data_IF_738026786644
#
_entry.id   IF_738026786644
#
_cell.length_a   1.000
_cell.length_b   1.000
_cell.length_c   1.000
_cell.angle_alpha   90.00
_cell.angle_beta   90.00
_cell.angle_gamma   90.00
#
_symmetry.space_group_name_H-M   'P 1'
#
loop_
_entity.id
_entity.type
_entity.pdbx_description
1 polymer ?
#
# COMPACT_ATOMS: atom_id res chain seq x y z
N UNK A 1 -1.36 -51.84 20.70
CA UNK A 1 -1.87 -50.71 21.45
C UNK A 1 -2.12 -49.53 20.02
N UNK A 2 -0.52 -49.21 19.47
CA UNK A 2 -0.42 -48.21 18.57
C UNK A 2 -1.15 -48.43 17.69
N UNK A 3 -1.53 -48.86 16.80
CA UNK A 3 -2.43 -50.01 15.60
C UNK A 3 -3.42 -49.65 16.01
N UNK A 4 -4.28 -49.69 16.59
CA UNK A 4 -5.91 -49.36 17.53
C UNK A 4 -5.93 -47.83 17.93
N UNK A 5 -4.44 -47.03 18.56
CA UNK A 5 -4.73 -45.72 18.53
C UNK A 5 -5.05 -44.88 17.33
N UNK A 6 -3.82 -45.86 16.23
CA UNK A 6 -4.29 -44.90 15.07
C UNK A 6 -5.08 -45.05 14.24
N UNK A 7 -5.99 -46.20 13.79
CA UNK A 7 -6.93 -46.58 13.84
C UNK A 7 -8.26 -45.98 14.29
N UNK A 8 -8.25 -45.45 15.43
CA UNK A 8 -9.22 -44.24 16.18
C UNK A 8 -9.12 -43.09 16.02
N UNK A 9 -7.84 -42.77 15.70
CA UNK A 9 -7.44 -41.52 15.20
C UNK A 9 -8.05 -41.32 13.41
N UNK A 10 -7.51 -42.19 12.89
CA UNK A 10 -8.00 -42.03 11.48
C UNK A 10 -9.82 -42.36 11.29
N UNK A 11 -9.85 -43.27 12.46
CA UNK A 11 -11.71 -42.93 11.87
C UNK A 11 -12.66 -41.69 12.35
N UNK A 12 -11.95 -40.77 13.43
CA UNK A 12 -12.05 -39.30 14.36
C UNK A 12 -12.02 -38.05 12.97
N UNK A 13 -10.65 -38.28 12.58
CA UNK A 13 -10.41 -37.71 11.06
C UNK A 13 -11.42 -37.69 10.10
N UNK A 14 -11.45 -39.28 9.72
CA UNK A 14 -12.92 -39.40 8.67
C UNK A 14 -14.35 -38.90 9.05
N UNK A 15 -14.80 -39.27 10.32
CA UNK A 15 -15.65 -38.73 11.13
C UNK A 15 -16.01 -37.03 11.57
N UNK A 16 -14.75 -36.48 11.01
CA UNK A 16 -14.55 -35.06 11.19
C UNK A 16 -15.31 -34.13 10.74
N UNK A 17 -16.63 -33.07 11.04
CA UNK A 17 -17.23 -32.33 10.38
C UNK A 17 -16.52 -30.85 10.74
N UNK A 18 -16.73 -29.99 9.63
CA UNK A 18 -15.87 -28.71 10.21
C UNK A 18 -17.22 -28.15 10.97
N UNK A 19 -16.65 -27.76 12.30
CA UNK A 19 -17.45 -26.70 12.78
C UNK A 19 -16.66 -25.49 13.09
N UNK A 20 -17.34 -24.10 12.54
CA UNK A 20 -16.97 -22.56 13.37
C UNK A 20 -16.78 -22.70 14.42
N UNK A 21 -15.37 -23.00 14.73
CA UNK A 21 -14.88 -22.16 16.04
C UNK A 21 -13.94 -20.95 16.43
N UNK A 22 -14.21 -20.46 17.00
CA UNK A 22 -13.25 -18.87 17.09
C UNK A 22 -12.04 -19.08 17.74
N UNK A 23 -10.97 -18.68 17.75
CA UNK A 23 -9.73 -18.85 18.47
C UNK A 23 -9.75 -18.73 20.09
N UNK A 24 -11.00 -18.44 20.59
CA UNK A 24 -10.93 -17.89 21.61
C UNK A 24 -10.32 -16.63 22.22
N UNK A 25 -11.28 -15.81 23.14
CA UNK A 25 -10.62 -14.52 23.54
C UNK A 25 -9.06 -14.60 24.00
N UNK A 26 -8.53 -15.43 24.45
CA UNK A 26 -7.15 -15.82 24.90
C UNK A 26 -5.84 -16.00 24.43
N UNK A 27 -6.37 -16.72 22.95
CA UNK A 27 -5.74 -17.01 22.14
C UNK A 27 -5.17 -15.95 21.17
N UNK A 28 -6.05 -15.45 20.83
CA UNK A 28 -6.62 -13.72 19.95
C UNK A 28 -5.62 -13.04 20.90
N UNK A 29 -5.68 -12.52 21.75
CA UNK A 29 -4.74 -12.28 22.71
C UNK A 29 -3.58 -12.12 22.49
N UNK A 30 -3.22 -13.27 22.76
CA UNK A 30 -1.63 -13.46 22.69
C UNK A 30 -1.43 -13.66 21.03
N UNK A 31 -1.93 -13.62 19.96
CA UNK A 31 -1.62 -13.37 18.86
C UNK A 31 -1.73 -11.83 18.21
N UNK A 32 -2.61 -10.95 18.73
CA UNK A 32 -2.54 -10.05 18.47
C UNK A 32 -2.58 -8.84 19.25
N UNK A 33 -2.21 -8.98 20.46
CA UNK A 33 -2.30 -7.83 21.44
C UNK A 33 -3.81 -7.68 22.02
N UNK A 34 -3.22 -6.61 22.53
CA UNK A 34 -4.74 -5.75 23.56
C UNK A 34 -4.48 -4.15 22.29
N UNK A 35 -4.07 -3.93 21.67
CA UNK A 35 -3.87 -3.06 21.16
C UNK A 35 -3.60 -3.49 19.46
N UNK A 36 -5.00 -3.92 18.42
CA UNK A 36 -4.56 -4.02 17.27
C UNK A 36 -4.44 -3.09 16.11
N UNK A 37 -2.86 -2.76 15.72
CA UNK A 37 -2.69 -2.79 14.43
C UNK A 37 -3.27 -3.02 13.15
N UNK A 38 -4.03 -2.26 12.81
CA UNK A 38 -4.41 -2.47 11.28
C UNK A 38 -5.09 -1.28 10.28
N UNK A 39 -5.61 -1.73 8.95
CA UNK A 39 -5.39 -0.99 8.01
C UNK A 39 -7.28 -1.32 7.72
N UNK A 40 -7.72 -0.36 6.55
CA UNK A 40 -8.63 -0.73 6.17
C UNK A 40 -8.94 -2.23 5.30
N UNK A 41 -7.71 -2.56 4.42
CA UNK A 41 -7.20 -3.79 3.40
C UNK A 41 -7.39 -4.80 4.21
N UNK A 42 -7.05 -4.48 5.54
CA UNK A 42 -6.86 -5.88 6.79
C UNK A 42 -8.15 -5.70 7.48
N UNK A 43 -8.80 -4.93 7.51
CA UNK A 43 -10.39 -5.29 8.29
C UNK A 43 -10.97 -5.72 7.10
N UNK A 44 -10.94 -5.51 5.49
CA UNK A 44 -11.48 -5.61 4.67
C UNK A 44 -11.16 -7.41 4.50
N UNK A 45 -9.64 -8.23 4.21
CA UNK A 45 -9.80 -9.24 4.30
C UNK A 45 -9.92 -9.79 5.40
N UNK A 46 -10.19 -9.79 6.73
CA UNK A 46 -10.95 -10.26 7.73
C UNK A 46 -12.23 -10.50 6.97
N UNK A 47 -13.13 -9.57 6.48
CA UNK A 47 -14.48 -9.33 6.84
C UNK A 47 -14.86 -10.41 5.12
N UNK A 48 -14.03 -10.71 4.33
CA UNK A 48 -13.56 -11.88 3.36
C UNK A 48 -13.58 -13.13 3.69
N UNK A 49 -12.34 -13.13 4.47
CA UNK A 49 -12.24 -14.49 5.18
C UNK A 49 -11.22 -14.92 6.28
N UNK A 50 -11.83 -14.54 7.52
CA UNK A 50 -11.19 -14.09 8.86
C UNK A 50 -10.40 -15.89 9.09
N UNK A 51 -10.42 -16.86 8.46
CA UNK A 51 -9.42 -18.20 8.16
C UNK A 51 -8.10 -17.38 7.20
N UNK A 52 -8.27 -16.88 6.52
CA UNK A 52 -7.21 -16.40 5.59
C UNK A 52 -6.44 -15.60 6.12
N UNK A 53 -6.84 -14.33 6.86
CA UNK A 53 -6.62 -13.15 7.61
C UNK A 53 -5.92 -13.65 8.97
N UNK A 54 -6.21 -15.46 9.46
CA UNK A 54 -5.41 -15.40 10.62
C UNK A 54 -4.20 -16.23 10.30
N UNK A 55 -4.40 -16.69 9.31
CA UNK A 55 -3.05 -17.20 8.15
C UNK A 55 -2.31 -16.34 8.18
N UNK A 56 -2.51 -15.20 7.54
CA UNK A 56 -1.82 -13.93 7.11
C UNK A 56 -1.34 -13.06 8.11
N UNK A 57 -1.67 -13.04 9.35
CA UNK A 57 -1.82 -11.94 9.99
C UNK A 57 -1.80 -12.91 11.75
N UNK A 58 -2.08 -13.94 11.86
CA UNK A 58 -1.86 -14.25 12.84
C UNK A 58 -0.84 -15.63 12.76
N UNK A 59 -0.33 -16.22 11.99
CA UNK A 59 0.47 -16.66 11.72
C UNK A 59 1.34 -16.46 10.90
N UNK A 60 1.13 -15.38 10.35
CA UNK A 60 2.58 -14.22 9.53
C UNK A 60 2.73 -15.31 8.80
N UNK A 61 1.89 -16.44 7.83
CA UNK A 61 2.67 -17.07 6.97
C UNK A 61 2.53 -16.25 5.56
N UNK A 62 3.86 -16.04 5.12
CA UNK A 62 4.17 -15.06 3.55
C UNK A 62 4.49 -16.23 2.79
N UNK A 63 3.77 -15.87 1.26
CA UNK A 63 4.28 -16.66 0.07
C UNK A 63 5.89 -16.57 0.03
N UNK A 64 6.70 -17.57 -0.45
CA UNK A 64 8.13 -17.27 -1.10
C UNK A 64 8.26 -16.07 -1.72
N UNK A 65 8.80 -15.26 -1.28
CA UNK A 65 9.15 -14.12 -2.23
C UNK A 65 9.92 -14.72 -3.75
N UNK A 66 9.10 -14.81 -5.24
CA UNK A 66 9.50 -14.89 -6.29
C UNK A 66 10.13 -13.30 -6.95
N UNK A 67 11.47 -13.69 -7.20
CA UNK A 67 12.22 -12.39 -8.06
C UNK A 67 11.47 -11.58 -9.20
N UNK A 68 9.64 -11.25 -9.02
CA UNK A 68 9.57 -11.28 -10.11
C UNK A 68 8.49 -9.61 -9.53
N UNK A 69 8.26 -8.51 -10.46
CA UNK A 69 8.02 -7.53 -10.24
C UNK A 69 6.19 -7.52 -10.51
N UNK A 70 5.28 -7.20 -9.45
CA UNK A 70 3.92 -7.33 -9.33
C UNK A 70 3.32 -6.67 -9.70
N UNK A 71 2.36 -6.39 -10.02
CA UNK A 71 1.52 -5.08 -10.02
C UNK A 71 1.46 -3.77 -9.22
N UNK A 72 1.74 -4.59 -7.81
CA UNK A 72 1.81 -3.62 -6.07
C UNK A 72 3.06 -2.65 -6.82
N UNK A 73 4.19 -3.38 -7.30
CA UNK A 73 5.09 -3.13 -7.27
C UNK A 73 5.31 -1.63 -8.09
N UNK A 74 4.85 -2.13 -9.72
CA UNK A 74 4.60 -0.75 -10.22
C UNK A 74 3.70 0.12 -9.93
N UNK A 75 2.51 0.00 -9.31
CA UNK A 75 1.53 0.87 -8.50
C UNK A 75 2.75 1.48 -7.31
N UNK A 76 3.62 0.99 -6.69
CA UNK A 76 4.64 1.67 -5.81
C UNK A 76 5.36 2.44 -6.83
N UNK A 77 6.15 2.05 -7.60
CA UNK A 77 7.03 2.63 -8.69
C UNK A 77 6.41 4.15 -8.49
N UNK A 78 5.06 3.95 -9.37
CA UNK A 78 4.32 5.54 -9.89
C UNK A 78 4.19 6.16 -8.95
N UNK A 79 3.59 5.86 -8.24
CA UNK A 79 2.77 7.04 -6.70
C UNK A 79 4.56 7.30 -6.17
N UNK A 80 5.87 6.69 -5.76
CA UNK A 80 7.11 7.22 -5.52
C UNK A 80 7.42 8.35 -6.72
N UNK A 81 6.90 8.12 -7.63
CA UNK A 81 7.43 8.75 -8.74
C UNK A 81 7.32 10.05 -9.19
N UNK A 82 5.52 10.28 -8.59
CA UNK A 82 4.96 11.16 -8.72
C UNK A 82 5.18 12.24 -7.29
N UNK A 83 5.32 11.60 -5.77
CA UNK A 83 5.69 12.45 -5.11
C UNK A 83 7.01 13.14 -5.22
N UNK A 84 8.25 11.98 -5.68
CA UNK A 84 9.56 12.78 -6.08
C UNK A 84 9.43 13.93 -7.33
N UNK A 85 8.48 13.58 -8.28
CA UNK A 85 8.59 14.91 -9.07
C UNK A 85 8.11 16.48 -8.39
N UNK A 86 6.59 16.42 -7.33
CA UNK A 86 6.06 17.57 -6.85
C UNK A 86 7.02 17.62 -5.91
N UNK A 87 7.52 17.23 -4.95
CA UNK A 87 8.70 17.77 -4.36
C UNK A 87 10.23 17.94 -5.11
N UNK A 88 10.50 17.57 -6.14
CA UNK A 88 11.25 18.48 -7.15
C UNK A 88 11.45 19.49 -7.70
N UNK A 89 10.14 19.52 -8.43
CA UNK A 89 9.27 21.32 -8.54
C UNK A 89 9.83 22.02 -7.00
N UNK A 90 9.11 21.67 -6.15
CA UNK A 90 8.86 22.55 -4.97
C UNK A 90 10.66 22.73 -4.72
N UNK A 91 11.49 22.07 -4.36
CA UNK A 91 12.41 22.11 -4.15
C UNK A 91 13.82 23.02 -5.19
N UNK A 92 13.03 22.75 -6.19
CA UNK A 92 13.60 23.55 -7.51
C UNK A 92 13.17 25.47 -7.49
N UNK A 93 11.82 25.81 -6.65
CA UNK A 93 11.44 27.13 -6.67
C UNK A 93 10.46 26.97 -8.24
N UNK A 94 10.12 26.19 -8.54
CA UNK A 94 9.34 25.78 -10.14
C UNK A 94 7.84 26.30 -9.95
N UNK A 95 6.95 26.88 -10.61
CA UNK A 95 5.83 27.01 -10.51
C UNK A 95 4.95 25.40 -11.44
N UNK A 96 4.81 24.80 -10.21
CA UNK A 96 3.47 23.86 -11.14
C UNK A 96 2.83 24.61 -12.30
N UNK A 97 2.03 25.28 -12.36
CA UNK A 97 1.01 25.78 -13.22
C UNK A 97 2.46 25.98 -14.38
N UNK A 98 3.33 26.68 -14.68
CA UNK A 98 4.26 27.57 -15.69
C UNK A 98 5.40 26.07 -16.34
N UNK A 99 5.48 25.04 -15.55
CA UNK A 99 6.48 24.52 -16.49
C UNK A 99 5.66 23.92 -17.78
N UNK A 100 7.31 23.73 -18.75
CA UNK A 100 6.43 23.71 -20.42
C UNK A 100 6.90 22.17 -19.82
N UNK A 101 6.28 21.51 -21.10
CA UNK A 101 5.98 20.41 -21.30
C UNK A 101 7.37 19.58 -21.95
N UNK A 102 8.20 19.84 -22.51
CA UNK A 102 9.64 19.59 -22.23
C UNK A 102 10.24 19.28 -20.91
N UNK A 103 9.65 20.57 -20.30
CA UNK A 103 10.79 20.52 -18.77
C UNK A 103 10.79 19.10 -18.14
N UNK A 104 8.57 19.27 -17.89
CA UNK A 104 7.60 18.48 -17.44
C UNK A 104 8.42 16.89 -17.28
N UNK A 105 8.56 15.97 -19.15
CA UNK A 105 8.77 15.28 -19.24
C UNK A 105 10.41 14.52 -19.02
N UNK A 106 11.41 16.02 -19.35
CA UNK A 106 12.45 15.82 -18.83
C UNK A 106 12.59 15.01 -17.16
N UNK A 107 11.68 16.09 -16.48
CA UNK A 107 11.84 15.54 -14.69
C UNK A 107 11.24 14.13 -14.39
N UNK A 108 10.49 14.32 -15.35
CA UNK A 108 9.44 12.80 -14.71
C UNK A 108 10.37 11.45 -15.11
N UNK A 109 11.31 11.18 -16.30
CA UNK A 109 12.01 10.73 -16.35
C UNK A 109 13.13 10.26 -15.48
N UNK A 110 13.84 11.66 -15.11
CA UNK A 110 14.79 11.60 -14.13
C UNK A 110 14.11 10.74 -12.44
N UNK A 111 13.18 11.49 -12.40
CA UNK A 111 12.08 11.27 -11.55
C UNK A 111 11.98 9.54 -11.37
N UNK A 112 11.50 9.27 -12.85
CA UNK A 112 11.13 7.28 -12.58
C UNK A 112 12.16 6.56 -12.50
N UNK A 113 13.35 7.40 -13.33
CA UNK A 113 14.75 6.59 -13.57
C UNK A 113 15.16 6.59 -12.45
N UNK A 114 15.48 7.57 -10.79
CA UNK A 114 15.98 7.97 -9.86
C UNK A 114 15.25 6.40 -8.84
N UNK A 115 13.85 6.82 -9.37
CA UNK A 115 12.99 5.77 -8.08
C UNK A 115 13.85 3.97 -8.25
N UNK A 116 13.64 4.18 -9.64
CA UNK A 116 13.63 2.36 -10.55
C UNK A 116 15.11 2.12 -9.98
N UNK A 117 16.57 3.19 -9.59
CA UNK A 117 17.22 3.19 -9.44
C UNK A 117 17.73 1.98 -8.32
N UNK A 118 16.94 2.95 -7.39
CA UNK A 118 16.32 2.81 -5.58
C UNK A 118 15.39 1.52 -5.44
N UNK A 119 14.84 1.11 -5.98
CA UNK A 119 13.65 -0.18 -6.45
C UNK A 119 14.40 -1.41 -5.89
N UNK A 120 14.13 -1.77 -4.84
CA UNK A 120 14.54 -3.40 -4.71
C UNK A 120 15.88 -3.18 -5.34
N UNK A 121 17.33 -2.76 -4.82
CA UNK A 121 18.39 -3.48 -5.63
C UNK A 121 18.40 -3.63 -7.34
N UNK A 122 18.01 -2.80 -7.61
CA UNK A 122 18.04 -2.47 -9.27
C UNK A 122 17.42 -3.39 -10.12
N UNK A 123 16.67 -3.84 -9.57
CA UNK A 123 16.07 -5.55 -10.14
C UNK A 123 15.66 -4.78 -11.47
N UNK A 124 14.80 -3.42 -11.39
CA UNK A 124 14.02 -2.98 -12.62
C UNK A 124 15.13 -2.45 -14.01
N UNK A 125 16.36 -2.66 -13.44
CA UNK A 125 17.23 -3.15 -15.09
C UNK A 125 17.76 -4.28 -15.06
N UNK A 126 17.19 -5.21 -14.60
CA UNK A 126 17.78 -6.53 -14.97
C UNK A 126 17.62 -7.05 -15.94
N UNK A 127 16.30 -6.92 -16.79
CA UNK A 127 16.00 -7.59 -17.87
C UNK A 127 15.22 -6.46 -19.03
N UNK A 128 15.37 -6.63 -20.30
CA UNK A 128 14.60 -6.12 -21.68
C UNK A 128 12.92 -5.85 -20.57
N UNK A 129 12.45 -6.66 -20.32
CA UNK A 129 10.91 -6.84 -19.86
C UNK A 129 10.64 -5.78 -18.69
N UNK A 130 11.53 -5.79 -17.59
CA UNK A 130 11.90 -4.50 -16.62
C UNK A 130 12.04 -3.31 -17.10
N UNK A 131 13.14 -3.32 -18.32
CA UNK A 131 13.29 -1.76 -18.70
C UNK A 131 12.01 -1.10 -19.65
N UNK A 132 11.29 -2.18 -20.04
CA UNK A 132 9.31 -2.18 -20.60
C UNK A 132 8.64 -1.57 -19.73
N UNK A 133 8.71 -2.05 -18.50
CA UNK A 133 7.85 -1.72 -17.24
C UNK A 133 8.24 -0.43 -16.88
N UNK A 134 9.31 0.19 -16.62
CA UNK A 134 9.87 1.16 -16.44
C UNK A 134 9.44 2.81 -17.76
N UNK A 135 9.59 2.40 -18.46
CA UNK A 135 9.03 3.26 -19.83
C UNK A 135 7.54 3.64 -19.71
N UNK A 136 6.72 1.61 -19.40
CA UNK A 136 5.71 2.25 -19.29
C UNK A 136 5.18 3.16 -17.51
N UNK A 137 5.64 3.06 -16.58
CA UNK A 137 5.41 4.08 -15.69
C UNK A 137 5.79 5.31 -16.02
N UNK A 138 7.24 5.86 -16.59
CA UNK A 138 7.31 6.75 -17.40
C UNK A 138 6.28 7.79 -18.27
N UNK A 139 5.73 6.60 -19.16
CA UNK A 139 4.49 7.35 -20.18
C UNK A 139 3.39 7.40 -19.14
N UNK A 140 2.92 6.77 -18.24
CA UNK A 140 1.51 6.73 -17.38
C UNK A 140 1.65 8.02 -16.46
N UNK A 141 2.94 8.26 -15.72
CA UNK A 141 3.31 9.37 -15.04
C UNK A 141 3.13 10.80 -15.68
N UNK A 142 4.00 10.76 -16.44
CA UNK A 142 4.15 12.36 -17.45
C UNK A 142 2.45 12.83 -17.68
N UNK A 143 1.54 11.46 -17.87
CA UNK A 143 0.32 11.86 -18.14
C UNK A 143 -0.36 12.08 -17.27
N UNK A 144 -0.34 11.41 -16.10
CA UNK A 144 -0.99 11.67 -14.86
C UNK A 144 -0.58 13.21 -14.03
N UNK A 145 0.84 13.74 -13.98
CA UNK A 145 1.24 14.63 -13.51
C UNK A 145 0.71 16.07 -14.72
N UNK A 146 0.54 15.43 -16.04
CA UNK A 146 -0.29 16.62 -16.83
C UNK A 146 -1.54 16.67 -16.54
N UNK A 147 -2.53 15.87 -16.40
CA UNK A 147 -3.79 15.87 -15.72
C UNK A 147 -4.00 16.83 -14.59
N UNK A 148 -3.10 16.17 -13.54
CA UNK A 148 -2.99 17.16 -12.13
C UNK A 148 -2.86 18.69 -12.90
N UNK A 149 -1.55 18.97 -13.25
CA UNK A 149 -1.12 20.40 -13.91
C UNK A 149 -2.57 21.30 -14.13
N UNK A 150 -2.90 20.59 -14.95
CA UNK A 150 -4.46 20.92 -15.62
C UNK A 150 -5.45 21.11 -14.70
N UNK A 151 -5.56 20.23 -13.83
CA UNK A 151 -6.28 20.52 -12.53
C UNK A 151 -6.31 21.95 -11.66
N UNK A 152 -4.76 22.01 -11.50
CA UNK A 152 -4.54 22.77 -10.56
C UNK A 152 -4.31 24.33 -11.18
N UNK A 153 -4.39 24.42 -12.65
CA UNK A 153 -4.76 26.28 -13.50
C UNK A 153 -6.15 26.05 -13.52
N UNK A 154 -6.92 25.25 -13.13
CA UNK A 154 -8.44 25.66 -12.60
C UNK A 154 -8.92 25.76 -11.54
N UNK A 155 -8.21 25.81 -10.53
CA UNK A 155 -8.45 25.73 -9.11
C UNK A 155 -7.74 26.15 -8.42
N UNK A 156 -7.94 26.62 -7.47
CA UNK A 156 -7.57 27.53 -6.40
C UNK A 156 -6.63 26.69 -4.88
N UNK A 157 -6.86 25.27 -5.67
CA UNK A 157 -6.22 24.25 -4.29
C UNK A 157 -4.74 24.26 -4.67
N UNK A 158 -3.75 24.31 -3.72
CA UNK A 158 -2.30 24.00 -4.09
C UNK A 158 -1.40 22.67 -3.02
N UNK A 159 -0.97 22.58 -4.05
CA UNK A 159 -0.74 20.58 -3.54
C UNK A 159 0.32 20.60 -2.69
N UNK A 160 -0.12 20.23 -1.40
CA UNK A 160 0.69 20.61 -0.08
C UNK A 160 1.05 19.33 0.44
N UNK A 161 0.80 17.68 0.83
CA UNK A 161 1.97 16.87 0.61
C UNK A 161 1.44 15.65 0.05
N UNK A 162 2.11 14.57 -0.05
CA UNK A 162 2.08 13.17 -0.98
C UNK A 162 2.11 12.10 0.03
N UNK A 163 1.87 11.41 -0.15
CA UNK A 163 2.14 9.69 0.75
C UNK A 163 2.21 10.10 1.71
N UNK A 164 1.08 11.01 2.57
CA UNK A 164 0.80 10.74 3.96
C UNK A 164 0.50 10.41 4.78
N UNK A 165 0.93 9.89 6.09
CA UNK A 165 0.91 8.73 6.84
C UNK A 165 -0.28 9.21 7.70
N UNK A 166 -1.61 8.53 8.04
CA UNK A 166 -2.42 8.88 8.98
C UNK A 166 -2.86 7.78 9.50
N UNK A 167 -3.32 8.11 10.98
CA UNK A 167 -3.51 7.31 12.08
C UNK A 167 -4.30 7.58 12.70
N UNK A 168 -5.44 6.40 13.30
CA UNK A 168 -6.67 6.65 14.51
C UNK A 168 -6.40 6.23 15.26
N UNK A 169 -6.50 6.26 16.18
CA UNK A 169 -7.03 4.94 17.48
C UNK A 169 -8.47 5.17 17.99
N UNK A 170 -9.14 3.96 17.85
CA UNK A 170 -10.08 3.27 18.19
C UNK A 170 -10.70 2.79 19.58
N UNK A 171 -11.04 3.53 20.60
CA UNK A 171 -11.50 2.51 21.73
C UNK A 171 -12.08 1.19 21.48
N UNK A 172 -11.74 0.04 21.96
CA UNK A 172 -12.90 -0.86 21.93
C UNK A 172 -13.07 -1.31 23.52
N UNK A 173 -14.17 -2.05 23.29
CA UNK A 173 -14.72 -2.56 24.80
C UNK A 173 -14.03 -3.64 25.82
N UNK A 174 -13.43 -3.17 26.53
CA UNK A 174 -12.73 -4.14 27.58
C UNK A 174 -10.88 -3.77 27.75
N UNK A 175 -10.83 -2.42 27.40
CA UNK A 175 -9.33 -1.93 27.57
C UNK A 175 -8.19 -2.16 26.39
N UNK A 176 -9.00 -2.74 25.17
CA UNK A 176 -8.41 -3.20 24.47
C UNK A 176 -8.55 -1.55 23.24
N UNK A 177 -7.73 -1.69 21.92
CA UNK A 177 -8.00 -0.61 21.00
C UNK A 177 -7.35 -0.93 19.84
N UNK A 178 -7.84 0.18 18.79
CA UNK A 178 -7.79 -0.48 17.09
C UNK A 178 -7.00 0.38 16.99
N UNK A 179 -5.71 0.50 16.46
CA UNK A 179 -5.22 1.30 15.70
C UNK A 179 -5.48 1.45 14.05
N UNK A 180 -5.82 2.04 13.78
CA UNK A 180 -6.28 2.50 12.04
C UNK A 180 -5.09 3.16 11.34
N UNK A 181 -4.63 2.47 10.56
CA UNK A 181 -3.34 2.50 9.31
C UNK A 181 -3.90 3.51 8.31
N UNK A 182 -3.60 4.23 7.42
CA UNK A 182 -3.63 4.42 6.27
C UNK A 182 -2.83 5.23 5.87
N UNK A 183 -3.19 5.63 4.25
CA UNK A 183 -1.73 6.46 3.55
C UNK A 183 -3.02 7.37 2.94
N UNK A 184 -2.66 8.36 3.04
CA UNK A 184 -3.63 9.19 1.35
C UNK A 184 -2.27 9.87 0.46
N UNK A 185 -2.66 9.66 -0.96
CA UNK A 185 -1.93 9.82 -1.68
C UNK A 185 -1.65 10.83 -2.50
N UNK A 186 -2.44 12.27 -2.15
CA UNK A 186 -2.40 13.81 -2.11
C UNK A 186 -3.39 14.40 -1.33
N UNK A 187 -2.74 15.52 -0.71
CA UNK A 187 -3.38 16.19 -0.21
C UNK A 187 -3.28 17.64 -0.15
N UNK A 188 -4.84 18.34 -1.06
CA UNK A 188 -4.48 19.94 -1.56
C UNK A 188 -4.98 20.60 -0.71
N UNK A 189 -4.51 21.63 -0.14
CA UNK A 189 -5.22 23.26 0.53
C UNK A 189 -5.50 23.47 0.05
N UNK A 190 -6.52 24.72 0.71
CA UNK A 190 -7.09 26.18 -0.11
C UNK A 190 -7.22 26.95 1.10
N UNK A 191 -5.89 27.81 1.49
CA UNK A 191 -5.75 28.43 2.67
C UNK A 191 -6.59 29.40 2.96
N UNK A 192 -6.98 30.07 1.54
CA UNK A 192 -7.92 31.20 2.09
C UNK A 192 -9.70 30.87 2.66
N UNK A 193 -9.89 29.44 2.26
CA UNK A 193 -11.23 29.04 3.25
C UNK A 193 -11.46 27.71 3.85
N UNK A 194 -9.81 27.33 4.75
CA UNK A 194 -9.64 26.13 5.64
C UNK A 194 -9.91 25.12 4.95
N UNK A 195 -9.97 24.60 3.51
CA UNK A 195 -10.48 23.64 3.09
C UNK A 195 -9.31 22.66 2.40
N UNK A 196 -9.52 21.39 2.70
CA UNK A 196 -8.35 19.98 2.30
C UNK A 196 -9.41 19.44 1.36
N UNK A 197 -8.50 18.78 0.01
CA UNK A 197 -8.56 17.92 -1.00
C UNK A 197 -8.13 17.08 -0.70
N UNK A 198 -8.33 15.71 -0.52
CA UNK A 198 -8.10 14.31 -0.49
C UNK A 198 -8.20 13.31 -1.30
#
# INVERSE_FOLDING_TARGET
NLEKERMEALAEACSYSYREHGIGREAARALYGTILNGSVTRMEGYAACAYAHFLSHGLELKKRREYELDFSDMGNLFHRSIDLFFSEVRARGMDFCAISDEKRRALVKECVSQVALEYRNTILKSSARNSYLERKVERIADRTIRALIHQLRKGDFEPEEFEVDVSTRIPLRGGEALNLRGRIDRMDILEEEDRVLV
#
